data_IF_657089804334
#
_entry.id   IF_657089804334
#
_cell.length_a   1.000
_cell.length_b   1.000
_cell.length_c   1.000
_cell.angle_alpha   90.00
_cell.angle_beta   90.00
_cell.angle_gamma   90.00
#
_symmetry.space_group_name_H-M   'P 1'
#
loop_
_entity.id
_entity.type
_entity.pdbx_description
1 polymer ?
#
# COMPACT_ATOMS: atom_id res chain seq x y z
N UNK A 1 17.31 15.44 -9.39
CA UNK A 1 17.83 14.08 -8.78
C UNK A 1 16.96 13.33 -8.26
N UNK A 2 16.73 12.05 -8.79
CA UNK A 2 15.81 11.09 -8.11
C UNK A 2 16.27 10.34 -7.10
N UNK A 3 16.01 10.43 -6.26
CA UNK A 3 16.69 9.46 -4.87
C UNK A 3 15.79 8.39 -5.19
N UNK A 4 16.05 7.14 -5.83
CA UNK A 4 16.02 5.68 -6.05
C UNK A 4 16.13 4.99 -4.71
N UNK A 5 15.04 5.45 -3.47
CA UNK A 5 14.81 5.01 -2.53
C UNK A 5 14.40 3.20 -2.93
N UNK A 6 15.71 2.82 -2.32
CA UNK A 6 15.38 1.00 -2.76
C UNK A 6 13.84 0.69 -1.62
N UNK A 7 12.85 0.47 -1.84
CA UNK A 7 11.62 0.19 -0.79
C UNK A 7 11.90 -1.97 -0.81
N UNK A 8 11.96 -2.17 0.25
CA UNK A 8 11.80 -3.72 0.47
C UNK A 8 10.69 -4.19 0.55
N UNK A 9 10.13 -4.88 -0.38
CA UNK A 9 8.95 -5.43 -0.29
C UNK A 9 8.91 -7.12 1.08
N UNK A 10 8.12 -6.50 1.77
CA UNK A 10 8.15 -7.26 3.05
C UNK A 10 7.40 -8.45 2.54
N UNK A 11 7.65 -9.93 2.89
CA UNK A 11 6.53 -10.60 3.14
C UNK A 11 5.08 -10.92 3.83
N UNK A 12 3.92 -11.63 3.16
CA UNK A 12 2.89 -11.39 4.28
C UNK A 12 2.98 -11.66 5.88
N UNK A 13 2.16 -11.01 6.14
CA UNK A 13 2.48 -11.12 8.00
C UNK A 13 3.00 -11.02 8.36
N UNK A 14 4.19 -9.63 7.83
CA UNK A 14 5.53 -9.45 8.54
C UNK A 14 5.14 -8.49 9.41
N UNK A 15 3.99 -7.74 9.21
CA UNK A 15 3.63 -6.43 10.29
C UNK A 15 3.20 -5.87 9.09
N UNK A 16 2.64 -4.44 9.24
CA UNK A 16 2.21 -3.66 8.59
C UNK A 16 3.17 -2.03 8.79
N UNK A 17 3.50 -1.41 8.14
CA UNK A 17 4.10 -0.03 8.25
C UNK A 17 3.76 0.97 9.61
N UNK A 18 4.41 1.42 10.15
CA UNK A 18 3.37 2.36 11.27
C UNK A 18 3.19 3.74 10.20
N UNK A 19 3.79 4.00 9.43
CA UNK A 19 3.89 5.44 8.62
C UNK A 19 3.29 5.02 6.81
N UNK A 20 2.32 5.70 6.91
CA UNK A 20 1.44 5.83 5.37
C UNK A 20 2.21 5.57 4.56
N UNK A 21 3.00 6.68 4.48
CA UNK A 21 4.34 6.90 3.15
C UNK A 21 4.81 5.66 3.17
N UNK A 22 5.32 4.78 3.98
CA UNK A 22 6.12 3.34 3.77
C UNK A 22 4.99 2.35 3.64
N UNK A 23 4.20 2.31 3.95
CA UNK A 23 2.91 1.26 3.34
C UNK A 23 2.25 1.16 2.02
N UNK A 24 2.59 2.94 1.30
CA UNK A 24 2.43 3.28 0.29
C UNK A 24 3.76 3.10 -0.79
N UNK A 25 4.62 3.38 -0.23
CA UNK A 25 5.56 3.29 -0.70
C UNK A 25 5.79 1.77 -1.18
N UNK A 26 6.09 0.18 -0.15
CA UNK A 26 6.11 -0.54 -0.41
C UNK A 26 4.79 -1.26 -1.57
N UNK A 27 3.52 -0.97 -1.45
CA UNK A 27 2.57 -1.16 -2.38
C UNK A 27 2.96 -0.46 -3.47
N UNK A 28 3.75 0.76 -3.89
CA UNK A 28 4.35 0.90 -5.19
C UNK A 28 5.14 0.35 -5.44
N UNK A 29 5.88 -0.43 -4.96
CA UNK A 29 7.15 -1.36 -5.30
C UNK A 29 6.59 -2.39 -5.87
N UNK A 30 5.34 -3.39 -5.44
CA UNK A 30 4.66 -4.72 -5.68
C UNK A 30 4.43 -4.29 -6.55
N UNK A 31 3.31 -2.83 -7.40
CA UNK A 31 2.82 -2.66 -8.50
C UNK A 31 4.00 -2.72 -9.68
N UNK A 32 5.28 -1.98 -9.39
CA UNK A 32 6.32 -2.10 -10.29
C UNK A 32 6.76 -3.73 -10.84
N UNK A 33 6.52 -4.28 -9.87
CA UNK A 33 7.35 -6.12 -9.74
C UNK A 33 6.30 -6.97 -10.73
N UNK A 34 4.74 -6.83 -10.26
CA UNK A 34 3.94 -7.09 -10.91
C UNK A 34 3.22 -6.33 -12.34
N UNK A 35 3.75 -5.56 -12.90
CA UNK A 35 3.99 -5.15 -14.22
C UNK A 35 4.22 -6.35 -15.56
N UNK A 36 3.43 -6.33 -16.21
CA UNK A 36 3.12 -7.46 -17.22
C UNK A 36 4.57 -7.08 -17.81
N UNK A 37 5.35 -8.59 -18.13
CA UNK A 37 6.43 -8.19 -18.78
C UNK A 37 5.96 -9.10 -19.83
N UNK A 38 5.66 -8.67 -21.50
CA UNK A 38 5.51 -9.10 -22.63
C UNK A 38 6.82 -10.39 -22.95
N UNK A 39 7.80 -10.31 -22.70
CA UNK A 39 8.75 -11.97 -22.72
C UNK A 39 8.45 -12.77 -21.92
N UNK A 40 7.95 -12.99 -20.80
CA UNK A 40 7.60 -13.43 -19.15
C UNK A 40 6.10 -13.91 -18.75
N UNK A 41 5.88 -15.27 -19.24
CA UNK A 41 4.71 -15.61 -18.35
C UNK A 41 4.73 -15.19 -16.76
N UNK A 42 4.56 -14.50 -15.76
CA UNK A 42 4.67 -14.57 -14.73
C UNK A 42 4.19 -15.71 -13.78
N UNK A 43 5.27 -16.38 -12.82
CA UNK A 43 4.92 -17.59 -12.08
C UNK A 43 4.08 -17.31 -10.57
N UNK A 44 2.61 -18.08 -10.96
CA UNK A 44 1.80 -17.69 -10.14
C UNK A 44 2.48 -18.00 -8.35
N UNK A 45 3.39 -18.53 -8.75
CA UNK A 45 4.22 -18.57 -6.98
C UNK A 45 4.75 -17.51 -6.86
N UNK A 46 5.37 -17.25 -7.81
CA UNK A 46 6.14 -15.74 -7.77
C UNK A 46 5.16 -14.51 -7.20
N UNK A 47 3.91 -14.77 -7.80
CA UNK A 47 2.70 -13.66 -8.04
C UNK A 47 2.39 -13.79 -6.54
N UNK A 48 1.87 -14.76 -6.13
CA UNK A 48 1.10 -15.30 -4.87
C UNK A 48 1.59 -14.23 -3.68
N UNK A 49 2.55 -14.65 -3.39
CA UNK A 49 2.74 -13.67 -2.15
C UNK A 49 2.66 -12.38 -2.11
N UNK A 50 3.07 -11.66 -3.25
CA UNK A 50 3.46 -10.14 -4.02
C UNK A 50 1.52 -9.78 -3.67
N UNK A 51 1.01 -10.43 -4.08
CA UNK A 51 -0.64 -9.76 -4.46
C UNK A 51 -1.18 -10.16 -3.01
N UNK A 52 -0.94 -10.69 -2.34
CA UNK A 52 -1.19 -11.22 -0.68
C UNK A 52 -0.34 -9.98 -0.34
N UNK A 53 0.79 -9.81 0.14
CA UNK A 53 0.94 -8.29 0.50
C UNK A 53 0.56 -7.23 0.04
N UNK A 54 0.63 -7.00 -1.01
CA UNK A 54 -0.28 -5.86 -2.25
C UNK A 54 -1.58 -5.62 -0.91
N UNK A 55 -2.36 -6.82 -0.97
CA UNK A 55 -3.45 -6.62 -0.63
C UNK A 55 -3.86 -6.16 1.16
N UNK A 56 -2.55 -6.53 1.87
CA UNK A 56 -2.57 -6.11 3.37
C UNK A 56 -2.15 -4.72 3.35
N UNK A 57 -1.62 -4.18 2.35
CA UNK A 57 -0.66 -2.96 2.22
C UNK A 57 -2.11 -1.82 1.92
N UNK A 58 -3.06 -2.49 1.23
CA UNK A 58 -3.84 -1.45 0.58
C UNK A 58 -4.58 -1.14 1.89
N UNK A 59 -5.41 -2.32 2.31
CA UNK A 59 -6.54 -2.66 3.09
C UNK A 59 -6.00 -1.48 4.55
N UNK A 60 -4.51 -1.39 4.65
CA UNK A 60 -4.27 -0.82 5.85
C UNK A 60 -4.01 0.90 5.73
N UNK A 61 -3.98 1.08 4.23
CA UNK A 61 -3.72 2.59 3.45
C UNK A 61 -5.05 3.06 3.85
N UNK A 62 -6.41 2.27 3.69
CA UNK A 62 -7.77 2.07 3.35
C UNK A 62 -8.23 3.15 4.53
N UNK A 63 -7.85 1.99 5.62
CA UNK A 63 -8.43 2.23 6.90
C UNK A 63 -7.94 3.64 7.62
N UNK A 64 -6.76 4.08 7.02
CA UNK A 64 -6.23 5.37 7.52
C UNK A 64 -6.93 6.42 6.65
N UNK A 65 -7.12 6.59 5.55
CA UNK A 65 -8.01 7.01 4.63
C UNK A 65 -9.15 7.30 5.54
N UNK A 66 -9.87 5.73 5.99
CA UNK A 66 -11.77 6.49 6.69
C UNK A 66 -11.31 7.19 7.66
N UNK A 67 -10.44 6.71 8.77
CA UNK A 67 -10.05 7.17 9.78
C UNK A 67 -10.30 8.69 9.81
N UNK A 68 -8.70 9.26 8.60
CA UNK A 68 -8.85 10.78 8.49
C UNK A 68 -10.27 11.39 7.89
N UNK A 69 -10.91 10.99 6.62
CA UNK A 69 -12.56 10.75 6.23
C UNK A 69 -13.28 11.63 7.71
N UNK A 70 -13.04 10.56 8.48
CA UNK A 70 -14.17 10.43 9.97
C UNK A 70 -13.99 11.85 10.96
N UNK A 71 -12.69 12.12 10.85
CA UNK A 71 -12.15 13.12 11.73
C UNK A 71 -13.08 14.45 11.29
N UNK A 72 -12.34 14.75 9.85
CA UNK A 72 -13.12 15.45 8.81
C UNK A 72 -15.06 16.20 8.92
N UNK A 73 -15.11 14.68 8.85
CA UNK A 73 -16.40 14.97 8.66
C UNK A 73 -17.30 15.01 10.35
N UNK A 74 -16.69 14.96 11.47
CA UNK A 74 -16.82 15.47 12.63
C UNK A 74 -16.71 16.89 12.57
N UNK A 75 -15.54 17.36 12.15
CA UNK A 75 -14.61 18.87 12.38
C UNK A 75 -16.29 19.66 11.55
N UNK A 76 -16.20 19.35 10.30
CA UNK A 76 -17.45 19.80 9.73
C UNK A 76 -18.70 20.14 10.31
N UNK A 77 -18.94 19.30 11.06
CA UNK A 77 -20.26 19.72 11.57
C UNK A 77 -20.49 20.29 12.87
N UNK A 78 -19.00 20.63 13.52
CA UNK A 78 -18.70 21.53 14.63
C UNK A 78 -18.83 23.33 13.94
N UNK A 79 -18.94 23.24 12.64
CA UNK A 79 -18.58 24.89 12.30
C UNK A 79 -20.04 25.34 12.00
N UNK A 80 -20.88 24.57 12.18
CA UNK A 80 -22.37 24.72 11.83
C UNK A 80 -23.26 25.17 12.62
N UNK A 81 -22.89 24.95 13.84
CA UNK A 81 -23.46 25.14 15.19
C UNK A 81 -23.11 26.72 15.86
#
# INVERSE_FOLDING_TARGET
MSTTTTVTIHPPGSGLPARWADAFGELQAIAEKLKPNANKVPDVDEIEPLVRRARELADHCEARIAAVKAVLDQDGRQTEG
#
